data_IF_226929143929
#
_entry.id   IF_226929143929
#
_cell.length_a   1.000
_cell.length_b   1.000
_cell.length_c   1.000
_cell.angle_alpha   90.00
_cell.angle_beta   90.00
_cell.angle_gamma   90.00
#
_symmetry.space_group_name_H-M   'P 1'
#
loop_
_entity.id
_entity.type
_entity.pdbx_description
1 polymer ?
#
# COMPACT_ATOMS: atom_id res chain seq x y z
N UNK A 1 -10.29 11.26 9.75
CA UNK A 1 -11.96 10.90 9.29
C UNK A 1 -12.30 10.67 10.64
N UNK A 2 -13.29 11.50 10.96
CA UNK A 2 -14.19 11.08 12.28
C UNK A 2 -15.11 10.28 12.04
N UNK A 3 -14.85 8.81 12.02
CA UNK A 3 -16.01 7.63 11.74
C UNK A 3 -16.36 7.55 12.98
N UNK A 4 -15.61 7.71 14.42
CA UNK A 4 -16.32 7.49 15.72
C UNK A 4 -16.23 9.12 16.51
N UNK A 5 -17.69 8.66 17.62
CA UNK A 5 -17.91 9.76 18.63
C UNK A 5 -16.66 10.27 19.06
N UNK A 6 -14.93 9.58 19.67
CA UNK A 6 -14.69 9.65 20.55
C UNK A 6 -13.61 10.96 21.04
N UNK A 7 -14.17 11.67 19.68
CA UNK A 7 -13.82 13.10 19.67
C UNK A 7 -15.09 14.14 20.51
N UNK A 8 -16.53 13.33 20.25
CA UNK A 8 -17.51 14.13 20.57
C UNK A 8 -17.86 14.01 21.74
N UNK A 9 -18.10 15.32 22.47
CA UNK A 9 -18.35 15.28 24.30
C UNK A 9 -19.92 15.33 24.07
N UNK A 10 -20.60 16.14 23.00
CA UNK A 10 -22.13 16.07 22.93
C UNK A 10 -22.44 16.92 21.63
N UNK A 11 -23.72 16.17 20.86
CA UNK A 11 -24.26 16.75 20.07
C UNK A 11 -26.00 17.20 20.29
N UNK A 12 -26.25 18.20 19.95
CA UNK A 12 -27.27 19.02 20.14
C UNK A 12 -27.79 19.45 18.33
N UNK A 13 -29.04 18.91 18.41
CA UNK A 13 -29.93 19.31 16.61
C UNK A 13 -28.83 19.17 15.81
N UNK A 14 -28.07 17.87 15.66
CA UNK A 14 -27.08 17.72 14.54
C UNK A 14 -27.65 16.81 13.88
N UNK A 15 -27.51 16.10 12.58
CA UNK A 15 -27.59 15.24 11.71
C UNK A 15 -26.61 14.65 10.97
N UNK A 16 -25.85 13.74 11.85
CA UNK A 16 -24.87 13.25 10.83
C UNK A 16 -24.94 12.45 9.19
N UNK A 17 -24.77 13.37 8.45
CA UNK A 17 -24.96 12.49 6.60
C UNK A 17 -23.80 11.59 6.53
N UNK A 18 -23.52 10.46 5.65
CA UNK A 18 -22.71 10.22 5.29
C UNK A 18 -22.55 10.24 3.67
N UNK A 19 -22.14 11.07 3.09
CA UNK A 19 -22.59 11.43 1.82
C UNK A 19 -21.50 10.25 0.84
N UNK A 20 -22.44 9.55 0.34
CA UNK A 20 -21.90 8.95 -0.86
C UNK A 20 -20.94 9.90 -2.02
N UNK A 21 -19.69 8.82 -2.07
CA UNK A 21 -18.72 9.26 -2.99
C UNK A 21 -19.02 9.47 -4.37
N UNK A 22 -18.68 9.71 -5.01
CA UNK A 22 -19.31 10.36 -6.54
C UNK A 22 -18.03 10.35 -7.53
N UNK A 23 -17.86 9.13 -8.32
CA UNK A 23 -17.09 9.29 -9.43
C UNK A 23 -16.19 9.91 -9.84
N UNK A 24 -15.16 10.87 -10.30
CA UNK A 24 -14.70 11.62 -11.04
C UNK A 24 -15.12 11.24 -12.32
N UNK A 25 -15.31 12.40 -12.71
CA UNK A 25 -15.84 12.25 -14.43
C UNK A 25 -14.38 12.07 -15.00
N UNK A 26 -12.93 12.37 -15.00
CA UNK A 26 -11.65 11.60 -15.02
C UNK A 26 -11.75 10.26 -14.93
N UNK A 27 -12.66 9.47 -14.66
CA UNK A 27 -11.83 7.99 -14.22
C UNK A 27 -11.79 7.22 -15.60
N UNK A 28 -11.10 6.04 -15.51
CA UNK A 28 -10.09 5.92 -14.30
C UNK A 28 -8.70 6.96 -14.72
N UNK A 29 -8.39 7.56 -13.28
CA UNK A 29 -7.67 9.13 -13.35
C UNK A 29 -6.25 8.25 -13.20
N UNK A 30 -5.61 7.45 -13.12
CA UNK A 30 -4.40 6.21 -13.47
C UNK A 30 -5.01 5.41 -14.58
N UNK A 31 -4.39 5.41 -15.72
CA UNK A 31 -4.63 4.74 -16.75
C UNK A 31 -3.69 3.88 -16.90
N UNK A 32 -4.31 2.08 -17.62
CA UNK A 32 -2.86 1.29 -18.84
C UNK A 32 -2.84 1.76 -19.63
N UNK A 33 -1.62 3.19 -19.80
CA UNK A 33 -1.28 3.36 -21.06
C UNK A 33 -0.13 3.05 -21.29
N UNK A 34 0.19 2.37 -20.82
CA UNK A 34 2.12 1.66 -21.41
C UNK A 34 1.95 0.21 -21.49
N UNK A 35 2.75 -0.04 -22.59
CA UNK A 35 3.33 -1.57 -22.90
C UNK A 35 3.17 -2.78 -22.17
N UNK A 36 4.15 -2.03 -20.87
CA UNK A 36 4.25 -3.32 -19.95
C UNK A 36 2.80 -3.29 -18.62
N UNK A 37 2.08 -2.27 -19.10
CA UNK A 37 0.87 -2.80 -17.61
C UNK A 37 0.13 -3.44 -18.38
N UNK A 38 -0.85 -3.27 -19.20
CA UNK A 38 -1.93 -4.56 -19.58
C UNK A 38 -3.13 -4.02 -18.77
N UNK A 39 -3.39 -4.15 -17.33
CA UNK A 39 -4.15 -3.59 -16.58
C UNK A 39 -3.70 -3.34 -14.79
N UNK A 40 -4.47 -2.57 -14.38
CA UNK A 40 -3.80 -1.67 -13.27
C UNK A 40 -5.05 -2.57 -12.31
N UNK A 41 -3.84 -3.24 -11.08
CA UNK A 41 -5.45 -4.06 -9.97
C UNK A 41 -5.21 -3.75 -9.25
N UNK A 42 -3.97 -3.16 -8.61
CA UNK A 42 -4.00 -2.23 -7.12
C UNK A 42 -2.92 -1.17 -7.08
N UNK A 43 -3.43 -0.03 -6.60
CA UNK A 43 -2.67 1.03 -5.99
C UNK A 43 -2.64 1.45 -4.65
N UNK A 44 -1.46 1.49 -4.15
CA UNK A 44 -0.84 2.55 -2.88
C UNK A 44 -0.21 3.92 -3.50
N UNK A 45 -1.24 5.02 -2.54
CA UNK A 45 -0.41 6.15 -3.40
C UNK A 45 -0.80 7.00 -1.82
N UNK A 46 0.23 8.09 -1.35
CA UNK A 46 0.86 8.50 -0.44
C UNK A 46 0.76 10.36 -1.09
N UNK A 47 0.67 11.60 -0.39
CA UNK A 47 1.39 12.14 -0.29
C UNK A 47 2.31 12.71 0.26
N UNK A 48 3.58 12.86 -0.49
CA UNK A 48 4.57 13.30 0.18
C UNK A 48 4.50 15.09 0.57
N UNK A 49 4.63 15.33 1.37
CA UNK A 49 4.88 16.21 1.78
C UNK A 49 6.27 17.54 1.58
N UNK A 50 6.83 16.98 1.86
CA UNK A 50 8.53 17.07 1.47
C UNK A 50 8.61 17.58 -0.09
N UNK A 51 8.08 16.51 -0.93
CA UNK A 51 8.04 16.86 -2.10
C UNK A 51 7.19 17.54 -2.69
N UNK A 52 6.00 17.27 -1.98
CA UNK A 52 4.50 18.31 -2.50
C UNK A 52 4.07 17.26 -3.87
N UNK A 53 4.05 16.28 -3.64
CA UNK A 53 4.34 15.20 -4.70
C UNK A 53 2.94 13.91 -4.33
N UNK A 54 1.94 13.46 -4.97
CA UNK A 54 1.65 12.30 -4.78
C UNK A 54 2.18 11.22 -5.38
N UNK A 55 2.33 10.26 -4.72
CA UNK A 55 3.30 9.28 -5.33
C UNK A 55 2.63 7.92 -5.14
N UNK A 56 3.11 6.93 -6.63
CA UNK A 56 1.71 5.60 -7.05
C UNK A 56 2.84 4.70 -6.77
N UNK A 57 2.39 3.65 -6.29
CA UNK A 57 2.90 2.13 -6.72
C UNK A 57 1.66 1.54 -7.14
N UNK A 58 1.92 1.03 -8.23
CA UNK A 58 1.09 0.38 -9.02
C UNK A 58 1.08 -0.82 -9.84
N UNK A 59 0.28 -2.20 -9.04
CA UNK A 59 0.50 -3.45 -10.09
C UNK A 59 0.08 -3.25 -11.40
N UNK A 60 0.67 -4.04 -12.01
CA UNK A 60 0.91 -3.91 -13.42
C UNK A 60 1.25 -5.50 -13.97
N UNK A 61 1.03 -6.17 -15.06
CA UNK A 61 1.37 -7.37 -15.96
C UNK A 61 2.57 -6.92 -16.10
N UNK A 62 3.81 -5.93 -16.13
CA UNK A 62 4.80 -6.01 -15.79
C UNK A 62 5.54 -6.40 -14.84
N UNK A 63 4.72 -5.60 -13.60
CA UNK A 63 5.26 -6.04 -12.38
C UNK A 63 4.89 -4.86 -11.42
N UNK A 64 5.38 -4.47 -10.41
CA UNK A 64 5.20 -2.77 -9.66
C UNK A 64 5.91 -1.71 -10.19
N UNK A 65 4.45 -0.87 -10.47
CA UNK A 65 5.70 0.58 -11.37
C UNK A 65 5.15 1.97 -10.36
N UNK A 66 5.75 2.51 -10.84
CA UNK A 66 5.91 4.00 -10.06
C UNK A 66 5.72 5.15 -10.68
N UNK A 67 4.61 5.90 -9.97
CA UNK A 67 4.24 7.12 -11.12
C UNK A 67 4.11 8.00 -10.11
N UNK A 68 4.16 9.72 -10.49
CA UNK A 68 3.91 11.19 -9.91
C UNK A 68 3.05 11.86 -10.24
N UNK A 69 2.11 12.71 -8.93
CA UNK A 69 1.12 13.66 -9.43
C UNK A 69 1.39 14.92 -8.61
N UNK A 70 0.60 15.86 -9.41
CA UNK A 70 0.87 16.71 -8.33
C UNK A 70 -0.46 17.43 -7.96
N UNK A 71 -1.32 16.85 -8.42
CA UNK A 71 -3.13 16.91 -7.66
C UNK A 71 -3.86 15.24 -7.84
N UNK A 72 -2.97 14.14 -7.97
CA UNK A 72 -3.71 12.94 -7.80
C UNK A 72 -4.51 12.73 -9.04
N UNK A 73 -4.86 13.66 -9.82
CA UNK A 73 -6.04 13.02 -11.04
C UNK A 73 -4.58 12.80 -12.61
N UNK A 74 -3.79 13.85 -12.71
CA UNK A 74 -3.00 13.63 -14.05
C UNK A 74 -1.60 12.89 -13.11
N UNK A 75 -1.28 11.81 -14.23
CA UNK A 75 -0.02 11.05 -13.36
C UNK A 75 1.09 10.76 -14.13
N UNK A 76 2.19 11.37 -13.63
CA UNK A 76 3.33 11.37 -14.72
C UNK A 76 4.13 9.85 -14.36
N UNK A 77 4.51 9.29 -15.56
CA UNK A 77 4.76 7.84 -15.70
C UNK A 77 6.69 7.90 -15.88
N UNK A 78 7.51 8.28 -15.23
CA UNK A 78 8.97 8.37 -15.61
C UNK A 78 9.64 6.86 -15.84
N UNK A 79 10.35 7.18 -17.16
CA UNK A 79 11.17 6.13 -17.35
C UNK A 79 12.42 5.98 -16.41
N UNK A 80 12.32 4.79 -15.61
CA UNK A 80 13.02 4.33 -14.51
C UNK A 80 14.71 3.82 -15.05
N UNK A 81 14.47 3.13 -15.95
CA UNK A 81 15.84 2.08 -16.25
C UNK A 81 15.90 1.13 -14.81
N UNK A 82 15.08 0.84 -14.06
CA UNK A 82 15.53 0.11 -13.03
C UNK A 82 15.20 -1.44 -13.38
N UNK A 83 14.23 -1.95 -13.87
CA UNK A 83 14.14 -3.47 -14.10
C UNK A 83 13.89 -3.60 -15.62
N UNK A 84 14.20 -4.58 -16.29
CA UNK A 84 14.21 -5.09 -17.84
C UNK A 84 12.62 -5.46 -17.44
N UNK A 85 12.19 -5.66 -18.95
CA UNK A 85 11.15 -5.98 -19.43
C UNK A 85 10.71 -5.66 -20.91
N UNK A 86 10.86 -7.17 -21.12
CA UNK A 86 11.15 -7.38 -22.88
C UNK A 86 11.86 -6.63 -23.69
N UNK A 87 13.46 -6.95 -23.14
CA UNK A 87 14.63 -6.80 -23.59
C UNK A 87 14.78 -5.04 -23.26
N UNK A 88 14.05 -4.15 -22.71
CA UNK A 88 14.36 -2.69 -22.62
C UNK A 88 14.17 -2.65 -21.41
N UNK A 89 14.85 -1.50 -20.50
CA UNK A 89 14.39 -0.56 -19.20
C UNK A 89 13.80 0.39 -19.22
N UNK A 90 13.63 1.05 -20.56
CA UNK A 90 12.79 2.00 -20.71
C UNK A 90 11.65 2.28 -20.00
N UNK A 91 11.23 2.00 -19.09
CA UNK A 91 10.10 1.73 -17.88
C UNK A 91 10.35 2.28 -16.70
N UNK A 92 8.74 2.70 -16.02
CA UNK A 92 8.47 3.03 -14.64
C UNK A 92 8.47 1.63 -13.72
N UNK A 93 9.31 0.02 -13.81
CA UNK A 93 9.31 -0.84 -13.10
C UNK A 93 10.27 -0.65 -12.18
N UNK A 94 9.48 -0.98 -10.97
CA UNK A 94 10.09 -0.53 -9.66
C UNK A 94 10.42 -2.09 -9.21
N UNK A 95 9.87 -2.79 -8.94
CA UNK A 95 9.94 -4.56 -9.02
C UNK A 95 9.14 -5.34 -9.36
N UNK A 96 8.96 -6.68 -9.54
CA UNK A 96 8.26 -7.93 -9.80
C UNK A 96 6.74 -7.61 -9.49
N UNK A 97 6.28 -8.32 -9.94
CA UNK A 97 4.78 -8.87 -8.86
C UNK A 97 4.92 -9.45 -7.87
N UNK A 98 4.41 -8.52 -7.24
CA UNK A 98 4.12 -8.92 -5.85
C UNK A 98 2.49 -8.81 -5.21
N UNK A 99 2.46 -9.46 -4.22
CA UNK A 99 0.55 -9.26 -3.74
C UNK A 99 0.46 -8.46 -3.04
N UNK A 100 -0.59 -7.50 -2.81
CA UNK A 100 -1.15 -6.39 -2.41
C UNK A 100 -0.49 -5.56 -1.24
N UNK A 101 1.02 -4.60 -2.29
CA UNK A 101 1.95 -3.95 -1.41
C UNK A 101 1.42 -2.95 -1.16
N UNK A 102 1.57 -2.44 -0.26
CA UNK A 102 1.03 -1.21 0.71
C UNK A 102 2.67 -0.16 1.15
N UNK A 103 3.07 1.07 0.50
CA UNK A 103 3.88 2.17 0.83
C UNK A 103 3.08 3.16 1.50
N UNK A 104 4.44 3.01 2.81
CA UNK A 104 4.11 4.48 3.97
C UNK A 104 5.60 5.31 3.26
N UNK A 105 5.68 6.10 4.24
CA UNK A 105 6.65 7.14 4.03
C UNK A 105 6.70 7.59 5.47
N UNK A 106 7.72 6.92 6.12
CA UNK A 106 7.98 7.35 7.99
C UNK A 106 8.47 8.22 7.73
N UNK A 107 7.90 9.81 8.51
CA UNK A 107 8.60 10.86 8.96
C UNK A 107 9.78 11.02 9.53
N UNK A 108 9.56 9.94 10.83
CA UNK A 108 10.62 10.20 12.07
C UNK A 108 11.61 8.72 11.56
N UNK A 109 11.92 8.00 10.87
CA UNK A 109 12.53 7.18 10.53
C UNK A 109 13.97 8.78 9.84
N UNK A 110 14.97 8.00 11.08
CA UNK A 110 16.38 8.36 11.26
C UNK A 110 17.38 7.96 10.31
N UNK A 111 17.05 6.45 9.78
CA UNK A 111 17.57 6.08 8.81
C UNK A 111 17.51 6.35 7.53
N UNK A 112 18.76 6.83 6.72
CA UNK A 112 17.90 7.31 5.05
C UNK A 112 17.41 6.40 4.42
N UNK A 113 18.21 5.18 4.45
CA UNK A 113 18.01 3.86 3.70
C UNK A 113 16.86 3.09 3.73
N UNK A 114 15.61 3.29 4.54
CA UNK A 114 14.79 3.13 4.95
C UNK A 114 13.19 4.19 5.32
N UNK A 115 13.46 4.99 4.60
CA UNK A 115 12.46 6.44 4.66
C UNK A 115 11.09 5.95 4.05
N UNK A 116 11.28 5.01 3.06
CA UNK A 116 9.78 4.42 2.29
C UNK A 116 9.98 2.68 2.96
N UNK A 117 8.66 2.62 3.59
CA UNK A 117 8.40 1.14 4.13
C UNK A 117 7.20 0.34 2.90
N UNK A 118 7.31 -0.40 2.58
CA UNK A 118 6.49 -1.17 1.44
C UNK A 118 6.59 -2.64 2.55
N UNK A 119 4.84 -3.15 2.66
CA UNK A 119 4.69 -4.75 3.63
C UNK A 119 3.84 -5.14 2.08
N UNK A 120 4.27 -6.38 1.97
CA UNK A 120 3.37 -7.03 1.03
C UNK A 120 3.61 -8.73 1.52
N UNK A 121 2.64 -9.12 0.72
CA UNK A 121 2.68 -10.52 0.87
C UNK A 121 3.46 -11.27 -0.26
N UNK A 122 4.43 -11.97 -0.25
CA UNK A 122 5.79 -12.43 -0.90
C UNK A 122 5.74 -13.91 -1.24
N UNK A 123 6.55 -14.56 -1.66
CA UNK A 123 6.82 -15.65 -1.88
C UNK A 123 8.13 -16.25 -2.63
N UNK A 124 9.03 -17.07 -2.67
CA UNK A 124 9.44 -18.23 -1.39
C UNK A 124 10.47 -17.73 -0.50
N UNK A 125 10.15 -17.92 0.90
CA UNK A 125 9.25 -18.86 1.23
C UNK A 125 7.86 -17.94 1.72
N UNK A 126 6.62 -18.46 1.82
CA UNK A 126 5.11 -17.72 1.61
C UNK A 126 5.12 -16.92 2.87
N UNK A 127 5.02 -15.44 3.17
CA UNK A 127 5.01 -14.82 3.97
C UNK A 127 4.73 -13.67 3.94
N UNK A 128 4.75 -12.64 4.93
CA UNK A 128 4.66 -11.28 4.80
C UNK A 128 5.83 -10.45 4.88
N UNK A 129 6.14 -9.49 4.17
CA UNK A 129 7.47 -9.02 4.05
C UNK A 129 7.36 -7.65 4.06
N UNK A 130 8.77 -7.00 4.70
CA UNK A 130 8.98 -5.43 4.45
C UNK A 130 10.48 -5.31 3.77
N UNK A 131 9.81 -3.91 3.10
CA UNK A 131 11.36 -3.77 2.12
C UNK A 131 11.30 -2.49 2.10
N UNK A 132 12.59 -2.04 2.28
CA UNK A 132 13.00 -0.74 2.29
C UNK A 132 13.50 0.38 1.38
N UNK A 133 13.18 1.49 1.00
CA UNK A 133 13.97 2.41 0.35
C UNK A 133 14.22 3.57 0.75
N UNK A 134 15.06 4.57 -0.16
CA UNK A 134 15.39 5.68 0.52
C UNK A 134 14.65 6.81 -0.24
N UNK A 135 14.47 6.29 -1.57
CA UNK A 135 13.26 7.35 -2.76
C UNK A 135 12.19 6.47 -2.88
N UNK A 136 11.78 5.66 -2.79
CA UNK A 136 10.71 5.02 -2.87
C UNK A 136 10.52 4.36 -4.47
N UNK A 137 11.91 4.28 -5.20
CA UNK A 137 12.14 3.85 -6.29
C UNK A 137 13.03 2.53 -6.25
N UNK A 138 14.35 2.45 -5.53
CA UNK A 138 15.23 1.08 -5.16
C UNK A 138 14.97 0.46 -3.89
N UNK A 139 14.07 -0.46 -3.80
CA UNK A 139 13.79 -1.31 -2.51
C UNK A 139 14.55 -2.46 -2.37
N UNK A 140 14.76 -2.48 -1.04
CA UNK A 140 15.80 -3.82 -0.62
C UNK A 140 15.02 -4.47 0.59
N UNK A 141 14.37 -5.31 0.09
CA UNK A 141 13.76 -6.44 1.33
C UNK A 141 14.40 -6.80 1.86
N UNK A 142 13.75 -7.39 3.09
CA UNK A 142 14.07 -8.14 3.89
C UNK A 142 14.29 -9.87 3.88
N UNK A 143 15.36 -10.27 3.91
CA UNK A 143 15.80 -11.78 3.97
C UNK A 143 14.82 -12.81 3.96
N UNK A 144 14.25 -12.29 5.57
CA UNK A 144 13.19 -13.22 6.23
C UNK A 144 11.83 -12.44 6.38
N UNK A 145 10.37 -12.95 6.08
CA UNK A 145 9.61 -12.66 6.68
C UNK A 145 9.61 -11.87 7.88
N UNK A 146 8.30 -11.43 8.10
CA UNK A 146 8.58 -10.75 9.27
C UNK A 146 6.63 -11.37 9.98
N UNK A 147 6.08 -12.32 9.21
CA UNK A 147 5.42 -12.81 9.27
C UNK A 147 4.64 -13.95 8.56
N UNK A 148 5.03 -15.52 9.44
CA UNK A 148 4.52 -16.54 8.50
C UNK A 148 3.32 -17.14 8.64
N UNK A 149 2.99 -18.23 7.92
CA UNK A 149 2.11 -19.75 8.69
C UNK A 149 2.59 -20.26 9.71
N UNK A 150 3.78 -19.98 10.27
CA UNK A 150 4.09 -20.96 11.83
C UNK A 150 3.57 -19.68 12.96
N UNK A 151 3.92 -18.64 12.69
CA UNK A 151 3.36 -17.14 13.91
C UNK A 151 1.46 -16.65 13.42
N UNK A 152 1.35 -17.13 12.17
CA UNK A 152 -0.15 -16.83 11.73
C UNK A 152 -0.69 -17.70 10.70
N UNK A 153 -1.26 -18.97 11.34
CA UNK A 153 -1.60 -19.87 10.04
C UNK A 153 -2.64 -19.79 9.10
N UNK A 154 -3.35 -18.93 9.52
CA UNK A 154 -4.51 -18.60 8.64
C UNK A 154 -4.42 -17.15 7.78
N UNK A 155 -3.17 -16.85 7.61
CA UNK A 155 -2.35 -15.18 6.91
C UNK A 155 -2.72 -15.18 5.34
N UNK A 156 -2.92 -14.36 5.11
CA UNK A 156 -3.74 -14.63 3.81
C UNK A 156 -3.17 -13.02 2.96
N UNK A 157 -4.04 -12.61 1.64
CA UNK A 157 -3.95 -11.61 0.82
C UNK A 157 -4.58 -10.63 1.37
N UNK A 158 -4.39 -9.37 0.80
CA UNK A 158 -4.45 -8.14 1.12
C UNK A 158 -4.23 -7.34 2.41
N UNK A 159 -3.04 -8.06 2.97
CA UNK A 159 -2.27 -6.74 3.59
C UNK A 159 -2.63 -5.57 3.58
N UNK A 160 -2.75 -4.73 4.49
CA UNK A 160 -2.13 -3.26 4.63
C UNK A 160 -1.26 -2.83 5.86
N UNK A 161 -0.64 -1.98 5.60
CA UNK A 161 0.44 -1.28 6.56
C UNK A 161 -0.38 0.54 6.85
N UNK A 162 -0.18 1.20 8.17
CA UNK A 162 0.04 1.99 8.27
C UNK A 162 0.64 2.81 10.03
N UNK A 163 1.40 3.85 9.89
CA UNK A 163 1.59 4.81 10.53
C UNK A 163 0.85 5.23 11.97
N UNK A 164 0.73 4.43 13.09
CA UNK A 164 0.23 5.57 14.11
C UNK A 164 1.29 6.50 14.56
N UNK A 165 1.04 7.52 14.32
CA UNK A 165 1.84 8.67 14.58
C UNK A 165 2.35 9.09 16.22
N UNK A 166 1.02 8.71 16.39
CA UNK A 166 0.87 9.65 17.89
C UNK A 166 1.42 8.28 18.73
N UNK A 167 1.09 7.56 18.66
CA UNK A 167 1.74 6.11 19.65
C UNK A 167 3.01 5.62 18.95
N UNK A 168 3.48 6.47 17.66
CA UNK A 168 5.32 5.76 17.12
C UNK A 168 4.98 4.45 16.94
N UNK A 169 3.76 3.44 16.16
CA UNK A 169 4.32 2.41 16.12
C UNK A 169 3.19 2.14 14.65
N UNK A 170 3.93 0.85 13.84
CA UNK A 170 3.47 0.33 12.74
C UNK A 170 2.46 -0.83 12.98
N UNK A 171 1.12 -0.50 12.22
CA UNK A 171 0.05 -1.45 12.21
C UNK A 171 -0.38 -2.18 11.12
N UNK A 172 0.15 -3.51 10.87
CA UNK A 172 -0.15 -4.47 9.90
C UNK A 172 -1.82 -4.70 10.05
N UNK A 173 -2.38 -4.65 9.29
CA UNK A 173 -3.75 -5.38 9.17
C UNK A 173 -4.12 -6.07 8.23
N UNK A 174 -4.30 -7.32 8.58
CA UNK A 174 -4.09 -8.68 7.88
C UNK A 174 -5.02 -9.57 7.71
N UNK A 175 -5.10 -9.93 6.01
CA UNK A 175 -6.94 -10.51 6.03
C UNK A 175 -6.50 -11.88 6.46
N UNK A 176 -7.81 -12.88 7.29
CA UNK A 176 -7.28 -14.16 8.02
C UNK A 176 -8.45 -15.13 6.71
N UNK A 177 -8.45 -16.29 6.77
CA UNK A 177 -9.82 -17.41 6.28
C UNK A 177 -10.23 -17.82 7.59
N UNK A 178 -11.19 -17.04 8.22
CA UNK A 178 -11.54 -17.87 9.61
C UNK A 178 -12.90 -18.61 9.32
N UNK A 179 -13.22 -19.72 9.84
CA UNK A 179 -14.72 -20.67 9.57
C UNK A 179 -15.36 -19.35 9.60
N UNK A 180 -16.56 -19.32 9.34
CA UNK A 180 -17.93 -17.92 9.82
C UNK A 180 -18.74 -18.73 10.38
N UNK A 181 -18.62 -18.63 11.88
CA UNK A 181 -19.83 -19.46 12.58
C UNK A 181 -21.40 -19.39 12.58
N UNK A 182 -21.67 -18.32 11.64
CA UNK A 182 -23.19 -17.98 10.98
C UNK A 182 -23.30 -18.25 9.42
N UNK A 183 -22.22 -18.98 8.97
CA UNK A 183 -22.56 -19.23 7.61
C UNK A 183 -21.81 -19.00 6.76
N UNK A 184 -22.69 -18.23 5.75
CA UNK A 184 -21.26 -17.59 4.52
C UNK A 184 -21.34 -15.92 4.66
N UNK A 185 -20.61 -15.57 4.22
CA UNK A 185 -19.50 -14.16 4.62
C UNK A 185 -18.28 -13.97 5.25
N UNK A 186 -17.25 -12.73 5.24
CA UNK A 186 -15.88 -13.00 5.82
C UNK A 186 -16.18 -12.28 7.42
N UNK A 187 -15.48 -12.75 7.91
CA UNK A 187 -15.03 -12.43 9.32
C UNK A 187 -14.12 -12.41 9.67
N UNK A 188 -13.73 -11.35 10.62
CA UNK A 188 -11.75 -10.81 10.71
C UNK A 188 -11.93 -10.32 11.63
N UNK A 189 -10.48 -9.82 12.36
CA UNK A 189 -10.14 -9.74 13.54
C UNK A 189 -8.74 -8.72 12.86
N UNK A 190 -8.88 -7.14 14.01
CA UNK A 190 -7.01 -6.59 13.49
C UNK A 190 -6.33 -7.45 14.54
N UNK A 191 -5.46 -7.63 13.37
CA UNK A 191 -4.06 -7.78 14.54
C UNK A 191 -3.24 -6.36 14.75
N UNK A 192 -2.06 -6.18 15.82
CA UNK A 192 -1.44 -5.52 15.83
C UNK A 192 -0.11 -5.66 15.45
N UNK A 193 0.93 -5.98 14.66
CA UNK A 193 2.07 -6.24 14.90
C UNK A 193 3.28 -4.53 15.29
N UNK A 194 3.92 -5.37 15.99
CA UNK A 194 5.10 -4.24 16.48
C UNK A 194 6.39 -4.24 15.66
N UNK A 195 6.47 -3.79 14.65
CA UNK A 195 8.04 -3.99 13.83
C UNK A 195 8.97 -3.11 15.05
N UNK A 196 10.06 -4.18 15.14
CA UNK A 196 11.24 -3.86 15.83
C UNK A 196 12.30 -3.07 14.78
#
# INVERSE_FOLDING_TARGET
MFVDAYVIEDMDHLTRNLHQPVKHEANPVLKADRPWEGSIDWASVIYDKEEKLFKAWYLTAGGLAYGTSRDGIHWQKPSLGIREWQGGTANNLVRPVIVSPTTIKDPYETNPERKYKMFALESPPFGMYVAFSPDGTRWRRRDAPVLTSANDPQINDRPTMMHDLERRRYIALTKREMINPYGRGDWGFIHRCRAV
#
